data_IF_503689983388
#
_entry.id   IF_503689983388
#
_cell.length_a   1.000
_cell.length_b   1.000
_cell.length_c   1.000
_cell.angle_alpha   90.00
_cell.angle_beta   90.00
_cell.angle_gamma   90.00
#
_symmetry.space_group_name_H-M   'P 1'
#
loop_
_entity.id
_entity.type
_entity.pdbx_description
1 polymer ?
#
# COMPACT_ATOMS: atom_id res chain seq x y z
N UNK A 1 -0.40 33.86 -42.12
CA UNK A 1 0.00 33.92 -40.48
C UNK A 1 -1.98 33.26 -39.69
N UNK A 2 -1.33 32.07 -39.43
CA UNK A 2 -2.66 31.67 -38.90
C UNK A 2 -2.32 30.68 -37.38
N UNK A 3 -3.21 31.11 -36.53
CA UNK A 3 -3.08 31.06 -34.47
C UNK A 3 -2.97 29.61 -34.67
N UNK A 4 -2.16 29.02 -33.51
CA UNK A 4 -1.68 27.63 -32.85
C UNK A 4 -2.48 27.28 -32.47
N UNK A 5 -3.35 26.48 -32.49
CA UNK A 5 -3.91 25.93 -31.48
C UNK A 5 -3.47 25.10 -31.13
N UNK A 6 -2.57 25.66 -29.62
CA UNK A 6 -2.06 24.23 -28.94
C UNK A 6 -3.42 24.07 -28.14
N UNK A 7 -3.55 22.99 -27.98
CA UNK A 7 -4.48 21.98 -27.03
C UNK A 7 -3.39 21.63 -25.86
N UNK A 8 -3.38 22.41 -24.55
CA UNK A 8 -2.52 21.85 -23.60
C UNK A 8 -3.46 20.68 -22.78
N UNK A 9 -3.25 19.90 -22.79
CA UNK A 9 -3.65 18.92 -21.95
C UNK A 9 -3.73 19.01 -20.52
N UNK A 10 -4.86 18.98 -19.22
CA UNK A 10 -4.20 19.89 -18.57
C UNK A 10 -3.53 18.45 -17.52
N UNK A 11 -2.04 19.32 -17.21
CA UNK A 11 -1.11 18.52 -15.80
C UNK A 11 -1.51 18.22 -14.74
N UNK A 12 -2.36 17.58 -14.57
CA UNK A 12 -3.44 16.96 -13.50
C UNK A 12 -2.98 15.54 -13.05
N UNK A 13 -1.73 14.81 -13.56
CA UNK A 13 -1.65 13.45 -13.02
C UNK A 13 -0.27 13.45 -13.13
N UNK A 14 0.48 13.39 -11.66
CA UNK A 14 2.25 12.74 -11.53
C UNK A 14 2.36 11.61 -11.34
N UNK A 15 3.49 10.98 -11.73
CA UNK A 15 4.03 9.61 -11.08
C UNK A 15 4.38 9.62 -9.72
N UNK A 16 3.84 8.29 -9.21
CA UNK A 16 3.74 8.08 -7.75
C UNK A 16 5.22 8.22 -7.25
N UNK A 17 5.98 8.72 -6.38
CA UNK A 17 7.91 8.49 -6.71
C UNK A 17 7.71 7.73 -4.96
N UNK A 18 5.86 7.34 -4.08
CA UNK A 18 6.68 6.76 -2.86
C UNK A 18 6.12 5.31 -2.38
N UNK A 19 6.38 4.75 -3.69
CA UNK A 19 6.09 3.29 -3.46
C UNK A 19 6.93 2.34 -3.10
N UNK A 20 7.34 1.97 -2.25
CA UNK A 20 8.31 0.63 -1.33
C UNK A 20 8.18 -0.53 -2.36
N UNK A 21 7.38 -1.01 -3.16
CA UNK A 21 7.41 -2.01 -4.08
C UNK A 21 6.76 -1.55 -5.52
N UNK A 22 7.23 -1.79 -6.60
CA UNK A 22 7.02 -1.24 -7.87
C UNK A 22 5.56 -2.08 -8.26
N UNK A 23 4.29 -0.53 -8.55
CA UNK A 23 3.19 -1.15 -9.79
C UNK A 23 3.43 0.20 -10.35
N UNK A 24 4.12 -0.48 -11.49
CA UNK A 24 4.43 0.23 -12.87
C UNK A 24 2.86 1.02 -13.40
N UNK A 25 3.01 2.10 -13.26
CA UNK A 25 1.69 3.10 -13.78
C UNK A 25 0.91 3.77 -13.05
N UNK A 26 1.29 3.52 -11.37
CA UNK A 26 0.75 4.42 -10.64
C UNK A 26 1.21 5.66 -10.60
N UNK A 27 -0.47 6.45 -10.51
CA UNK A 27 -0.39 7.69 -10.84
C UNK A 27 -0.81 8.89 -9.45
N UNK A 28 -0.88 10.03 -9.08
CA UNK A 28 -1.41 10.76 -8.37
C UNK A 28 -2.26 11.86 -8.91
N UNK A 29 -2.88 12.69 -8.36
CA UNK A 29 -3.40 13.82 -8.51
C UNK A 29 -2.30 14.99 -8.31
N UNK A 30 -3.16 16.13 -8.24
CA UNK A 30 -2.06 17.36 -8.08
C UNK A 30 -1.50 17.77 -6.49
N UNK A 31 -2.60 17.39 -5.81
CA UNK A 31 -2.77 17.62 -4.50
C UNK A 31 -2.05 16.45 -3.90
N UNK A 32 -2.18 15.10 -4.59
CA UNK A 32 -1.10 13.99 -4.03
C UNK A 32 -2.09 13.27 -3.32
N UNK A 33 -3.16 13.65 -2.77
CA UNK A 33 -4.43 13.14 -1.56
C UNK A 33 -4.74 11.85 -2.68
N UNK A 34 -5.07 11.43 -3.99
CA UNK A 34 -5.39 10.48 -4.44
C UNK A 34 -4.13 9.35 -5.27
N UNK A 35 -4.52 8.12 -5.40
CA UNK A 35 -3.66 7.27 -6.38
C UNK A 35 -4.48 7.07 -7.50
N UNK A 36 -3.88 6.94 -8.85
CA UNK A 36 -4.67 6.47 -10.12
C UNK A 36 -3.99 4.85 -10.12
N UNK A 37 -4.92 3.98 -10.20
CA UNK A 37 -3.46 2.62 -9.56
C UNK A 37 -4.09 1.52 -11.26
N UNK A 38 -3.66 1.31 -12.65
CA UNK A 38 -4.02 0.80 -13.34
C UNK A 38 -4.11 -0.65 -12.86
N UNK A 39 -5.81 -1.27 -13.20
CA UNK A 39 -6.28 -2.77 -12.40
C UNK A 39 -6.67 -3.77 -13.36
N UNK A 40 -6.61 -4.79 -12.64
CA UNK A 40 -7.15 -5.70 -13.75
C UNK A 40 -9.11 -5.63 -13.17
N UNK A 41 -10.41 -6.17 -13.78
CA UNK A 41 -11.40 -5.94 -13.26
C UNK A 41 -11.67 -6.63 -12.29
N UNK A 42 -11.53 -7.51 -11.69
CA UNK A 42 -11.28 -8.55 -11.03
C UNK A 42 -11.04 -7.65 -9.37
N UNK A 43 -9.68 -6.56 -9.44
CA UNK A 43 -9.41 -5.52 -8.38
C UNK A 43 -10.34 -5.12 -8.51
N UNK A 44 -10.96 -4.23 -9.38
CA UNK A 44 -12.05 -3.55 -9.14
C UNK A 44 -13.37 -4.11 -8.33
N UNK A 45 -13.99 -5.10 -8.88
CA UNK A 45 -15.12 -6.10 -8.58
C UNK A 45 -14.75 -6.11 -7.16
N UNK A 46 -13.72 -6.35 -6.59
CA UNK A 46 -13.38 -6.44 -5.17
C UNK A 46 -13.60 -5.29 -4.48
N UNK A 47 -12.76 -4.19 -4.62
CA UNK A 47 -13.15 -2.88 -4.04
C UNK A 47 -14.94 -2.96 -3.83
N UNK A 48 -15.06 -2.75 -4.89
CA UNK A 48 -16.65 -2.75 -5.03
C UNK A 48 -17.91 -3.37 -4.35
N UNK A 49 -17.76 -4.83 -3.65
CA UNK A 49 -18.02 -5.48 -3.21
C UNK A 49 -17.95 -5.29 -1.61
N UNK A 50 -15.96 -4.88 -1.57
CA UNK A 50 -15.99 -4.88 0.01
C UNK A 50 -16.79 -4.03 0.78
N UNK A 51 -17.82 -2.97 0.14
CA UNK A 51 -18.82 -2.24 0.86
C UNK A 51 -19.85 -2.96 1.54
N UNK A 52 -20.42 -4.21 1.00
CA UNK A 52 -20.74 -5.32 2.05
C UNK A 52 -19.91 -5.81 2.76
N UNK A 53 -18.82 -5.91 3.28
CA UNK A 53 -18.31 -6.08 4.22
C UNK A 53 -17.42 -4.57 4.74
N UNK A 54 -18.11 -3.97 5.63
CA UNK A 54 -17.49 -2.71 6.31
C UNK A 54 -16.39 -3.46 7.12
N UNK A 55 -16.76 -4.05 7.91
CA UNK A 55 -15.12 -4.88 8.87
C UNK A 55 -13.68 -4.86 8.03
N UNK A 56 -14.43 -5.20 7.22
CA UNK A 56 -13.16 -5.52 6.42
C UNK A 56 -12.64 -4.18 5.05
N UNK A 57 -13.42 -3.32 5.24
CA UNK A 57 -13.35 -2.31 3.97
C UNK A 57 -12.67 -0.92 4.77
N UNK A 58 -12.72 -0.69 5.88
CA UNK A 58 -12.39 0.25 7.09
C UNK A 58 -10.51 -0.67 6.83
N UNK A 59 -9.85 -1.55 6.37
CA UNK A 59 -8.79 -1.95 6.20
C UNK A 59 -8.07 -1.81 4.84
N UNK A 60 -8.95 -1.30 4.02
CA UNK A 60 -8.60 -1.26 2.60
C UNK A 60 -8.32 0.63 2.38
N UNK A 61 -7.58 1.00 1.22
CA UNK A 61 -7.71 2.35 0.65
C UNK A 61 -9.04 2.68 0.53
N UNK A 62 -9.21 3.47 0.84
CA UNK A 62 -11.03 4.01 0.28
C UNK A 62 -11.00 4.26 -1.09
N UNK A 63 -12.04 3.56 -1.21
CA UNK A 63 -12.09 3.63 -2.88
C UNK A 63 -13.02 4.93 -3.39
N UNK A 64 -12.96 5.38 -4.49
CA UNK A 64 -13.16 6.62 -4.75
C UNK A 64 -14.04 6.56 -6.11
N UNK A 65 -14.44 5.27 -6.97
CA UNK A 65 -14.48 4.87 -8.07
C UNK A 65 -13.25 4.72 -8.98
N UNK A 66 -13.62 4.37 -10.08
CA UNK A 66 -12.97 4.35 -11.41
C UNK A 66 -12.70 4.92 -12.57
N UNK A 67 -11.77 4.90 -13.39
CA UNK A 67 -11.53 5.88 -14.96
C UNK A 67 -11.27 4.72 -15.26
N UNK A 68 -11.99 5.07 -16.17
CA UNK A 68 -11.15 4.81 -18.24
C UNK A 68 -10.29 5.78 -18.75
N UNK A 69 -8.84 5.12 -18.80
CA UNK A 69 -8.62 6.09 -19.70
C UNK A 69 -8.94 5.55 -21.05
N UNK A 70 -9.51 7.05 -21.85
CA UNK A 70 -9.83 7.10 -23.11
C UNK A 70 -8.88 6.65 -23.92
N UNK A 71 -8.78 6.16 -25.76
CA UNK A 71 -7.57 5.95 -26.69
C UNK A 71 -6.97 7.76 -26.56
N UNK A 72 -5.68 7.67 -26.85
CA UNK A 72 -5.09 9.11 -27.00
C UNK A 72 -6.35 9.29 -28.65
N UNK A 73 -6.75 10.73 -28.35
CA UNK A 73 -7.77 11.52 -29.76
C UNK A 73 -6.70 11.10 -30.48
N UNK A 74 -6.92 10.09 -31.52
CA UNK A 74 -6.11 10.14 -32.80
C UNK A 74 -6.56 11.19 -33.93
N UNK A 75 -5.32 12.18 -34.13
CA UNK A 75 -5.27 12.46 -35.44
C UNK A 75 -6.33 12.38 -36.24
N UNK A 76 -7.61 12.61 -36.74
CA UNK A 76 -8.11 12.48 -37.94
C UNK A 76 -7.47 11.80 -39.13
N UNK A 77 -7.96 10.52 -39.31
CA UNK A 77 -7.23 9.38 -40.66
C UNK A 77 -7.24 10.19 -41.71
N UNK A 78 -6.09 9.68 -42.50
CA UNK A 78 -5.60 9.84 -43.43
C UNK A 78 -5.18 8.55 -44.75
N UNK A 79 -6.34 7.96 -45.15
CA UNK A 79 -5.92 6.50 -45.79
C UNK A 79 -5.22 6.91 -47.00
N UNK A 80 -3.63 5.72 -46.89
CA UNK A 80 -2.87 5.11 -47.75
C UNK A 80 -2.49 3.76 -47.44
N UNK A 81 -3.38 2.65 -48.07
CA UNK A 81 -2.60 0.74 -48.16
C UNK A 81 -1.21 0.92 -48.70
N UNK A 82 -0.72 -0.28 -48.20
CA UNK A 82 0.26 -1.19 -48.65
C UNK A 82 1.09 -2.14 -48.06
N UNK A 83 1.57 -3.13 -47.74
CA UNK A 83 1.70 -3.77 -47.04
C UNK A 83 3.41 -4.70 -47.10
N UNK A 84 4.57 -4.33 -45.53
CA UNK A 84 5.22 -5.68 -45.78
C UNK A 84 5.54 -6.24 -44.60
N UNK A 85 5.29 -7.42 -44.84
CA UNK A 85 6.21 -8.14 -43.30
C UNK A 85 6.76 -8.22 -42.83
N UNK A 86 7.63 -8.29 -41.69
CA UNK A 86 8.92 -9.01 -41.35
C UNK A 86 9.04 -9.44 -39.75
N UNK A 87 8.95 -10.46 -39.46
CA UNK A 87 9.15 -11.41 -37.78
C UNK A 87 10.48 -11.02 -37.62
N UNK A 88 10.43 -10.45 -36.44
CA UNK A 88 11.17 -10.49 -35.11
C UNK A 88 10.40 -10.95 -33.64
N UNK A 89 10.87 -11.58 -32.75
CA UNK A 89 10.60 -11.90 -31.60
C UNK A 89 10.26 -10.70 -30.60
N UNK A 90 9.37 -10.45 -30.24
CA UNK A 90 9.08 -9.77 -29.31
C UNK A 90 7.48 -10.65 -28.19
N UNK A 91 7.98 -11.07 -27.11
CA UNK A 91 6.83 -11.47 -26.16
C UNK A 91 6.25 -10.25 -25.74
N UNK A 92 4.74 -11.37 -25.95
CA UNK A 92 4.00 -10.23 -26.40
C UNK A 92 3.55 -9.06 -25.03
N UNK A 93 3.75 -7.71 -25.30
CA UNK A 93 3.67 -6.45 -24.67
C UNK A 93 2.58 -6.27 -24.35
N UNK A 94 2.31 -6.66 -22.51
CA UNK A 94 1.18 -6.72 -22.01
C UNK A 94 0.10 -5.36 -22.01
N UNK A 95 -0.83 -5.94 -23.17
CA UNK A 95 -1.94 -4.81 -23.66
C UNK A 95 -2.26 -3.74 -22.62
N UNK A 96 -2.08 -2.46 -22.21
CA UNK A 96 -2.58 -1.35 -21.21
C UNK A 96 -3.70 -1.89 -21.06
N UNK A 97 -3.61 -1.85 -19.43
CA UNK A 97 -4.90 -1.98 -18.95
C UNK A 97 -5.83 -1.15 -18.51
N UNK A 98 -7.01 -0.83 -19.35
CA UNK A 98 -8.09 -0.38 -19.81
C UNK A 98 -8.75 0.19 -18.66
N UNK A 99 -8.36 0.57 -17.47
CA UNK A 99 -9.51 0.41 -16.44
C UNK A 99 -8.69 0.79 -14.93
N UNK A 100 -8.37 2.00 -14.83
CA UNK A 100 -7.72 2.72 -12.97
C UNK A 100 -8.69 2.59 -12.03
N UNK A 101 -8.47 2.14 -11.34
CA UNK A 101 -8.75 2.20 -9.71
C UNK A 101 -8.51 3.66 -9.16
N UNK A 102 -9.19 4.50 -8.34
CA UNK A 102 -9.40 5.90 -7.67
C UNK A 102 -9.19 5.31 -5.87
N UNK A 103 -7.77 5.60 -5.45
CA UNK A 103 -8.15 5.20 -4.21
C UNK A 103 -6.99 6.58 -3.47
N UNK A 104 -7.69 6.88 -2.32
CA UNK A 104 -6.84 7.69 -0.78
C UNK A 104 -5.67 7.25 -1.19
N UNK A 105 -4.72 8.21 -1.28
CA UNK A 105 -3.11 7.89 -0.98
C UNK A 105 -2.99 7.80 0.41
N UNK A 106 -2.54 6.49 1.12
CA UNK A 106 -1.60 6.75 1.99
C UNK A 106 -0.75 7.05 2.79
N UNK A 107 0.08 7.75 1.76
CA UNK A 107 1.32 8.79 2.60
C UNK A 107 0.18 10.38 2.10
N UNK A 108 -0.45 10.44 2.08
CA UNK A 108 -1.06 11.47 2.40
C UNK A 108 -1.30 12.28 3.51
N UNK A 109 -0.89 13.52 4.25
CA UNK A 109 -0.35 14.31 5.38
C UNK A 109 0.63 13.71 6.05
N UNK A 110 1.23 12.89 5.65
CA UNK A 110 2.49 12.64 6.38
C UNK A 110 3.88 13.78 5.46
N UNK A 111 4.86 14.45 6.55
CA UNK A 111 5.91 15.50 5.75
C UNK A 111 6.65 14.24 5.23
N UNK A 112 7.15 12.92 6.17
CA UNK A 112 8.29 12.08 6.09
C UNK A 112 7.73 11.21 5.44
N UNK A 113 7.03 10.27 5.40
CA UNK A 113 6.10 9.26 5.36
C UNK A 113 6.97 7.93 5.26
N UNK A 114 7.33 7.54 5.85
CA UNK A 114 8.23 6.17 5.93
C UNK A 114 7.21 4.82 5.81
N UNK A 115 7.79 4.04 4.32
CA UNK A 115 6.29 2.85 4.30
C UNK A 115 7.45 1.97 4.56
N UNK A 116 6.49 0.62 4.33
CA UNK A 116 6.82 -1.13 4.49
C UNK A 116 5.66 -1.31 3.70
N UNK A 117 5.96 -2.55 2.94
CA UNK A 117 5.30 -3.38 2.16
C UNK A 117 5.42 -4.75 2.91
N UNK A 118 4.62 -5.40 3.23
CA UNK A 118 4.87 -6.83 4.13
C UNK A 118 3.88 -7.69 2.91
N UNK A 119 3.94 -8.72 2.08
CA UNK A 119 3.49 -9.39 1.58
C UNK A 119 2.68 -10.96 1.80
N UNK A 120 1.12 -11.01 1.81
CA UNK A 120 0.90 -12.06 3.14
C UNK A 120 0.82 -13.37 1.77
N UNK A 121 0.75 -14.25 2.63
CA UNK A 121 0.57 -15.98 1.97
C UNK A 121 1.50 -16.57 1.89
N UNK A 122 1.53 -18.15 2.56
CA UNK A 122 2.67 -18.72 2.55
C UNK A 122 2.64 -19.40 1.03
N UNK A 123 1.20 -19.93 0.41
CA UNK A 123 0.85 -20.08 -0.78
C UNK A 123 0.68 -18.67 -1.69
N UNK A 124 1.44 -18.61 -2.81
CA UNK A 124 1.05 -16.78 -3.14
C UNK A 124 0.60 -16.86 -4.89
N UNK A 125 -0.17 -18.11 -4.92
CA UNK A 125 -0.57 -18.20 -6.07
C UNK A 125 -2.48 -18.86 -5.67
N UNK A 126 -3.21 -18.57 -6.98
CA UNK A 126 -4.54 -18.56 -6.93
C UNK A 126 -5.24 -19.90 -8.03
N UNK A 127 -6.31 -20.49 -7.56
CA UNK A 127 -6.36 -21.49 -8.06
C UNK A 127 -6.51 -21.23 -10.34
N UNK A 128 -7.30 -20.27 -10.07
CA UNK A 128 -6.97 -20.33 -11.94
C UNK A 128 -5.50 -19.66 -12.23
N UNK A 129 -4.32 -20.04 -11.28
CA UNK A 129 -3.14 -19.77 -11.97
C UNK A 129 -2.70 -20.82 -13.04
N UNK A 130 -2.11 -20.85 -13.99
CA UNK A 130 -1.48 -21.66 -14.57
C UNK A 130 -0.35 -22.11 -13.58
N UNK A 131 -0.08 -23.55 -14.19
CA UNK A 131 0.84 -24.63 -13.16
C UNK A 131 2.42 -23.75 -13.44
N UNK A 132 3.14 -23.16 -14.62
CA UNK A 132 4.04 -22.74 -14.94
C UNK A 132 4.49 -21.55 -13.85
N UNK A 133 3.30 -20.88 -13.92
CA UNK A 133 3.19 -19.45 -12.58
C UNK A 133 3.12 -20.23 -11.36
N UNK A 134 2.52 -21.39 -11.22
CA UNK A 134 2.39 -21.88 -9.60
C UNK A 134 3.81 -22.45 -9.11
N UNK A 135 4.62 -23.12 -10.09
CA UNK A 135 5.98 -23.48 -9.99
C UNK A 135 6.44 -22.49 -9.74
N UNK A 136 6.57 -21.42 -10.38
CA UNK A 136 7.71 -20.21 -10.18
C UNK A 136 7.10 -19.58 -9.15
N UNK A 137 5.99 -19.39 -8.49
CA UNK A 137 5.39 -18.70 -7.26
C UNK A 137 5.72 -19.59 -6.24
N UNK A 138 5.96 -20.75 -6.30
CA UNK A 138 6.37 -22.19 -5.44
C UNK A 138 7.90 -21.69 -4.37
N UNK A 139 8.77 -21.85 -6.19
CA UNK A 139 10.16 -21.57 -6.00
C UNK A 139 10.27 -19.84 -5.38
N UNK A 140 9.89 -19.40 -5.38
CA UNK A 140 9.31 -18.04 -4.29
C UNK A 140 9.03 -18.24 -2.61
N UNK A 141 8.00 -18.64 -2.74
CA UNK A 141 7.88 -18.91 -1.31
C UNK A 141 8.82 -19.79 -0.64
N UNK A 142 9.59 -20.94 -1.31
CA UNK A 142 10.59 -21.89 -0.54
C UNK A 142 11.63 -21.21 -0.46
N UNK A 143 12.04 -20.44 -1.30
CA UNK A 143 13.36 -19.19 -0.92
C UNK A 143 13.13 -17.66 0.07
N UNK A 144 12.10 -17.91 0.68
CA UNK A 144 12.24 -16.80 1.15
C UNK A 144 11.29 -17.22 2.41
N UNK A 145 10.91 -16.10 3.23
CA UNK A 145 9.64 -16.02 4.73
C UNK A 145 8.82 -16.64 4.15
N UNK A 146 8.32 -16.32 3.07
CA UNK A 146 6.68 -16.54 2.59
C UNK A 146 6.53 -18.02 3.20
N UNK A 147 7.16 -19.04 3.11
CA UNK A 147 7.02 -20.20 3.19
C UNK A 147 6.58 -20.84 4.86
N UNK A 148 8.10 -20.47 5.43
CA UNK A 148 7.97 -20.42 7.06
C UNK A 148 7.03 -19.25 7.78
N UNK A 149 6.65 -18.54 7.43
CA UNK A 149 6.43 -17.13 8.02
C UNK A 149 4.48 -16.81 7.98
N UNK A 150 4.36 -17.25 6.48
CA UNK A 150 3.13 -16.60 5.93
C UNK A 150 3.65 -14.90 5.08
N UNK A 151 4.70 -14.93 5.67
CA UNK A 151 4.57 -13.33 5.32
C UNK A 151 6.10 -13.00 4.26
N UNK A 152 6.25 -12.15 3.68
CA UNK A 152 7.63 -11.66 3.24
C UNK A 152 7.52 -9.92 2.95
N UNK A 153 9.00 -9.06 3.55
CA UNK A 153 9.04 -7.98 3.14
C UNK A 153 9.11 -7.99 1.53
N UNK A 154 8.02 -6.96 0.90
CA UNK A 154 8.28 -6.46 -0.56
C UNK A 154 9.10 -5.64 -0.48
N UNK A 155 9.39 -4.44 0.26
CA UNK A 155 9.89 -3.13 -0.24
C UNK A 155 10.16 -2.62 1.13
N UNK A 156 10.56 -1.53 1.20
CA UNK A 156 10.73 -0.04 2.21
C UNK A 156 11.32 0.61 1.68
N UNK A 157 11.12 2.02 2.74
CA UNK A 157 11.67 3.07 2.55
C UNK A 157 11.56 3.65 4.08
N UNK A 158 12.57 4.11 4.26
CA UNK A 158 12.67 4.66 5.98
C UNK A 158 13.33 6.24 5.57
N UNK A 159 12.97 7.18 6.29
CA UNK A 159 13.51 8.46 6.66
C UNK A 159 14.83 8.44 7.47
N UNK A 160 16.19 8.88 6.72
CA UNK A 160 17.43 9.21 7.47
C UNK A 160 17.82 10.96 7.53
N UNK A 161 16.91 11.60 7.41
CA UNK A 161 17.36 13.18 7.66
C UNK A 161 17.61 13.41 6.26
N UNK A 162 17.40 14.73 5.91
CA UNK A 162 17.73 15.56 4.75
C UNK A 162 19.68 14.94 4.60
N UNK A 163 20.17 15.98 5.97
CA UNK A 163 21.51 15.53 5.27
C UNK A 163 22.26 14.16 5.96
N UNK A 164 21.38 13.21 5.46
CA UNK A 164 22.00 12.15 6.12
C UNK A 164 23.43 11.75 5.16
N UNK A 165 24.17 11.15 5.76
CA UNK A 165 25.63 10.75 5.09
C UNK A 165 25.86 9.04 4.71
N UNK A 166 24.35 8.52 5.35
CA UNK A 166 24.24 7.48 5.21
C UNK A 166 24.41 6.68 3.37
N UNK A 167 25.58 5.50 3.58
CA UNK A 167 25.95 5.01 1.74
C UNK A 167 24.68 3.68 1.70
N UNK A 168 24.06 3.96 0.57
CA UNK A 168 23.68 2.37 0.67
C UNK A 168 23.80 0.86 0.58
N UNK A 169 23.72 0.24 0.24
CA UNK A 169 24.19 -1.68 0.57
C UNK A 169 24.00 -2.07 -0.87
N UNK A 170 24.28 -3.06 -1.25
CA UNK A 170 24.26 -4.32 -2.02
C UNK A 170 22.28 -4.19 -2.47
N UNK A 171 21.55 -3.72 -1.62
CA UNK A 171 20.33 -4.06 -1.52
C UNK A 171 19.62 -2.62 -0.52
N UNK A 172 20.51 -2.03 -0.78
CA UNK A 172 19.46 -0.54 -0.38
C UNK A 172 19.80 0.77 -1.08
N UNK A 173 19.20 1.88 -1.50
CA UNK A 173 20.00 2.98 -2.23
C UNK A 173 19.39 4.06 -1.36
N UNK A 174 20.13 5.08 -0.59
CA UNK A 174 20.07 6.28 -0.25
C UNK A 174 19.90 7.51 -1.34
N UNK A 175 18.32 8.32 -1.53
CA UNK A 175 17.96 8.98 -2.09
C UNK A 175 17.35 10.14 -1.50
N UNK A 176 17.49 11.51 -1.81
CA UNK A 176 16.31 12.71 -1.10
C UNK A 176 16.05 12.34 0.52
N UNK A 177 17.05 12.05 1.05
CA UNK A 177 17.00 11.81 2.66
C UNK A 177 16.54 10.18 2.96
N UNK A 178 15.92 9.70 2.39
CA UNK A 178 15.69 8.49 2.13
C UNK A 178 16.84 7.17 2.10
N UNK A 179 16.46 6.47 2.71
CA UNK A 179 17.05 4.67 2.37
C UNK A 179 15.66 3.80 2.34
N UNK A 180 16.11 2.94 1.21
CA UNK A 180 15.33 2.26 0.39
C UNK A 180 15.49 1.29 -0.09
N UNK A 181 15.00 0.00 0.24
CA UNK A 181 15.15 -1.14 0.12
C UNK A 181 14.68 -1.75 -0.45
N UNK A 182 14.39 -2.75 -1.68
CA UNK A 182 13.87 -3.41 -2.89
C UNK A 182 13.53 -4.90 -2.14
N UNK A 183 12.91 -5.49 -2.86
CA UNK A 183 12.05 -6.90 -2.78
C UNK A 183 13.70 -7.86 -2.86
N UNK A 184 15.02 -7.41 -2.94
CA UNK A 184 15.80 -8.34 -2.92
C UNK A 184 16.43 -8.31 -2.04
N UNK A 185 16.33 -7.20 -0.57
CA UNK A 185 16.61 -7.05 0.23
C UNK A 185 15.61 -7.82 1.24
N UNK A 186 14.62 -7.74 1.01
CA UNK A 186 13.21 -8.71 1.87
C UNK A 186 13.67 -10.42 1.48
N UNK A 187 14.06 -10.86 0.31
CA UNK A 187 14.73 -12.16 -0.39
C UNK A 187 15.60 -12.70 0.78
N UNK A 188 16.44 -11.45 1.24
CA UNK A 188 17.83 -12.01 2.07
C UNK A 188 17.18 -12.94 3.23
N UNK A 189 16.22 -12.29 3.93
CA UNK A 189 15.32 -12.80 5.37
C UNK A 189 15.14 -14.53 5.12
N UNK A 190 15.29 -15.14 6.87
CA UNK A 190 14.93 -16.12 7.21
C UNK A 190 14.20 -16.08 8.11
N UNK A 191 13.43 -17.22 8.64
CA UNK A 191 12.00 -17.17 9.36
C UNK A 191 13.08 -16.65 11.09
N UNK A 192 14.15 -16.78 11.18
CA UNK A 192 14.65 -16.32 12.48
C UNK A 192 15.62 -15.04 12.46
N UNK A 193 15.31 -14.36 11.26
CA UNK A 193 16.41 -13.07 10.88
C UNK A 193 15.55 -11.88 10.32
N UNK A 194 13.62 -12.15 9.97
CA UNK A 194 13.22 -11.77 9.74
C UNK A 194 12.43 -10.00 11.14
N UNK A 195 12.69 -10.65 11.89
CA UNK A 195 12.53 -9.43 13.06
C UNK A 195 13.68 -8.10 13.01
N UNK A 196 15.07 -8.20 12.02
CA UNK A 196 15.88 -7.67 11.78
C UNK A 196 15.42 -6.28 10.93
N UNK A 197 14.62 -6.75 9.42
CA UNK A 197 14.04 -5.79 8.54
C UNK A 197 12.65 -5.09 9.12
N UNK A 198 12.22 -5.87 10.13
CA UNK A 198 10.96 -4.61 11.17
C UNK A 198 11.74 -3.46 11.87
N UNK A 199 13.21 -4.18 12.80
CA UNK A 199 14.29 -3.41 13.24
C UNK A 199 14.71 -2.24 12.15
N UNK A 200 15.17 -2.73 11.05
CA UNK A 200 15.69 -1.62 10.51
C UNK A 200 14.61 -0.76 9.58
N UNK A 201 12.85 -1.17 9.63
CA UNK A 201 11.77 -0.26 9.13
C UNK A 201 11.92 0.85 10.29
N UNK A 202 11.43 0.51 11.80
CA UNK A 202 11.20 1.38 12.86
C UNK A 202 12.21 1.87 13.11
N UNK A 203 13.80 1.38 13.40
CA UNK A 203 14.48 2.09 14.33
C UNK A 203 15.96 2.67 13.68
N UNK A 204 16.04 2.55 12.55
CA UNK A 204 17.39 3.03 11.20
C UNK A 204 16.80 3.83 10.93
N UNK A 205 15.58 4.92 11.42
CA UNK A 205 15.41 6.22 10.83
C UNK A 205 16.11 7.37 12.03
N UNK A 206 15.51 8.62 11.94
CA UNK A 206 15.12 9.55 12.97
C UNK A 206 14.97 9.28 14.16
N UNK A 207 13.65 8.61 14.45
CA UNK A 207 12.95 8.76 15.45
C UNK A 207 14.01 7.77 16.47
N UNK A 208 13.53 8.98 18.02
CA UNK A 208 14.13 8.11 19.00
C UNK A 208 13.44 7.01 19.61
N UNK A 209 13.65 5.80 20.13
CA UNK A 209 13.93 4.64 20.07
C UNK A 209 12.52 4.50 20.89
N UNK A 210 11.94 5.18 22.14
CA UNK A 210 10.65 5.57 22.89
C UNK A 210 9.65 6.21 21.65
N UNK A 211 9.87 6.62 20.74
CA UNK A 211 8.73 6.85 19.26
C UNK A 211 8.41 6.02 18.54
N UNK A 212 9.64 4.90 17.91
CA UNK A 212 9.75 3.70 17.64
C UNK A 212 8.85 3.06 17.92
N UNK A 213 9.05 2.21 19.67
CA UNK A 213 8.36 1.74 20.38
C UNK A 213 7.00 1.70 20.46
N UNK A 214 6.33 3.45 20.63
CA UNK A 214 5.27 4.03 20.44
C UNK A 214 4.48 3.27 19.11
N UNK A 215 5.21 3.53 17.84
CA UNK A 215 4.81 3.59 16.65
C UNK A 215 4.09 1.68 16.29
N UNK A 216 5.41 0.98 16.91
CA UNK A 216 5.49 -0.66 17.14
C UNK A 216 4.19 -0.89 17.73
N UNK A 217 3.78 -0.27 18.80
CA UNK A 217 2.65 -0.65 19.40
C UNK A 217 1.29 -0.54 18.77
N UNK A 218 1.71 0.22 18.07
CA UNK A 218 0.29 1.16 18.13
C UNK A 218 0.25 0.46 16.39
N UNK A 219 1.06 -0.12 15.76
CA UNK A 219 0.76 -0.97 14.34
C UNK A 219 0.48 -2.33 15.36
N UNK A 220 0.94 -2.63 15.77
CA UNK A 220 0.84 -4.20 16.74
C UNK A 220 -1.02 -4.03 16.90
N UNK A 221 -1.22 -3.35 17.25
CA UNK A 221 -2.90 -3.27 18.17
C UNK A 221 -3.70 -2.85 16.78
N UNK A 222 -3.34 -2.58 15.43
CA UNK A 222 -4.18 -2.29 14.44
C UNK A 222 -4.16 -3.63 13.48
N UNK A 223 -2.57 -4.53 13.34
CA UNK A 223 -2.87 -5.71 13.23
C UNK A 223 -3.22 -6.44 13.89
N UNK A 224 -3.84 -6.66 14.96
CA UNK A 224 -4.12 -7.40 15.71
C UNK A 224 -5.87 -7.40 15.58
N UNK A 225 -6.59 -6.40 15.17
CA UNK A 225 -8.04 -5.95 14.79
C UNK A 225 -7.97 -5.80 13.44
N UNK A 226 -7.15 -6.41 12.83
CA UNK A 226 -7.13 -6.74 10.82
C UNK A 226 -7.20 -8.48 11.44
N UNK A 227 -6.22 -9.41 12.07
CA UNK A 227 -6.31 -10.39 12.59
C UNK A 227 -7.29 -10.92 12.75
N UNK A 228 -8.53 -9.81 13.68
CA UNK A 228 -9.78 -10.37 14.24
C UNK A 228 -10.83 -10.29 13.07
N UNK A 229 -10.63 -9.34 12.18
CA UNK A 229 -11.81 -9.15 10.83
C UNK A 229 -11.50 -10.42 9.92
N UNK A 230 -10.24 -10.94 9.69
CA UNK A 230 -10.02 -11.52 8.82
C UNK A 230 -10.33 -13.07 8.86
N UNK A 231 -10.11 -13.32 10.84
CA UNK A 231 -10.60 -14.71 11.54
C UNK A 231 -12.38 -14.66 10.94
N UNK A 232 -12.59 -13.44 10.88
CA UNK A 232 -14.51 -13.09 10.59
C UNK A 232 -15.36 -12.69 9.48
N UNK A 233 -14.16 -12.95 8.52
CA UNK A 233 -14.43 -12.70 7.15
C UNK A 233 -14.07 -14.13 5.53
N UNK A 234 -14.66 -14.34 5.15
CA UNK A 234 -14.33 -15.39 4.35
C UNK A 234 -14.49 -14.89 2.54
N UNK A 235 -12.69 -14.35 2.87
CA UNK A 235 -12.23 -14.39 1.48
C UNK A 235 -11.38 -15.06 1.16
N UNK A 236 -10.54 -15.16 -0.26
CA UNK A 236 -8.93 -15.33 -0.30
C UNK A 236 -8.15 -14.28 -0.84
N UNK A 237 -7.14 -14.24 -0.47
CA UNK A 237 -6.37 -12.83 -1.21
C UNK A 237 -5.03 -13.81 -1.65
N UNK A 238 -4.48 -14.04 -2.71
CA UNK A 238 -3.35 -14.08 -2.81
C UNK A 238 -2.23 -12.67 -3.78
N UNK A 239 -0.75 -13.00 -2.38
CA UNK A 239 0.13 -12.05 -3.09
C UNK A 239 -0.49 -10.40 -2.82
N UNK A 240 -1.34 -10.23 -1.69
CA UNK A 240 -1.64 -9.15 -1.14
C UNK A 240 -1.05 -8.15 -0.18
N UNK A 241 -0.69 -7.26 0.33
CA UNK A 241 0.25 -7.10 0.96
C UNK A 241 -0.76 -6.55 2.28
N UNK A 242 0.10 -6.23 3.45
CA UNK A 242 0.03 -5.29 4.59
C UNK A 242 0.48 -3.81 4.07
N UNK A 243 0.26 -2.63 4.08
CA UNK A 243 1.17 -1.62 3.60
C UNK A 243 1.49 -0.63 5.15
N UNK A 244 2.43 -0.59 5.94
CA UNK A 244 2.71 0.27 7.22
C UNK A 244 3.26 1.45 6.42
N UNK A 245 2.48 2.94 6.81
CA UNK A 245 3.31 4.05 6.93
C UNK A 245 3.27 4.75 8.18
N UNK A 246 4.26 5.05 8.82
CA UNK A 246 4.34 6.33 9.78
C UNK A 246 5.02 7.65 9.45
N UNK A 247 5.19 8.58 10.28
CA UNK A 247 6.49 9.93 10.10
C UNK A 247 7.33 9.58 10.76
N UNK A 248 8.32 9.66 9.84
CA UNK A 248 9.69 9.58 10.34
C UNK A 248 10.14 11.39 10.48
N UNK A 249 9.68 12.28 10.32
CA UNK A 249 9.78 13.70 11.09
C UNK A 249 9.59 13.73 12.48
N UNK A 250 10.88 13.50 13.25
CA UNK A 250 10.53 13.87 14.92
C UNK A 250 9.19 14.92 15.38
N UNK A 251 9.24 15.99 14.66
CA UNK A 251 8.66 17.58 14.78
C UNK A 251 7.22 17.05 14.21
N UNK A 252 7.16 16.98 12.87
CA UNK A 252 5.48 16.12 12.35
C UNK A 252 5.34 15.18 13.25
N UNK A 253 5.76 14.49 14.15
CA UNK A 253 5.30 13.61 14.45
C UNK A 253 4.61 13.83 15.62
N UNK A 254 5.49 14.34 16.78
CA UNK A 254 5.28 15.19 17.72
C UNK A 254 3.85 16.27 17.53
N UNK A 255 4.16 17.12 16.86
CA UNK A 255 2.65 17.70 16.39
C UNK A 255 1.30 16.76 15.99
N UNK A 256 1.81 15.84 15.47
CA UNK A 256 0.47 14.91 14.86
C UNK A 256 -0.17 14.36 16.17
N UNK A 257 0.81 13.75 16.95
CA UNK A 257 0.65 13.31 18.73
C UNK A 257 -0.26 14.21 19.57
N UNK A 258 0.42 14.99 19.41
CA UNK A 258 -0.68 16.11 19.89
C UNK A 258 -2.15 16.51 19.64
N UNK A 259 -2.16 16.73 18.33
CA UNK A 259 -3.74 16.82 17.70
C UNK A 259 -4.51 15.85 17.60
N UNK A 260 -3.99 14.57 17.74
CA UNK A 260 -4.75 13.40 17.69
C UNK A 260 -5.26 13.26 19.53
N UNK A 261 -4.56 13.65 20.16
CA UNK A 261 -5.33 13.91 21.73
C UNK A 261 -5.85 15.07 21.91
N UNK A 262 -6.03 16.31 21.03
CA UNK A 262 -6.62 17.33 21.46
C UNK A 262 -8.26 16.34 20.76
N UNK A 263 -8.44 15.95 20.20
CA UNK A 263 -9.18 15.14 18.82
C UNK A 263 -10.00 14.12 19.91
N UNK A 264 -9.46 13.46 20.73
CA UNK A 264 -10.04 12.25 21.92
C UNK A 264 -10.45 13.45 23.73
N UNK A 265 -11.35 13.68 23.42
CA UNK A 265 -11.82 14.30 24.95
C UNK A 265 -11.41 13.30 25.82
N UNK A 266 -10.85 13.69 27.02
CA UNK A 266 -10.73 13.00 28.01
C UNK A 266 -11.96 12.34 28.81
N UNK A 267 -11.85 11.20 28.15
CA UNK A 267 -13.43 10.36 28.80
C UNK A 267 -13.20 10.49 30.57
N UNK A 268 -13.39 11.30 31.15
CA UNK A 268 -12.59 11.85 32.61
C UNK A 268 -13.92 12.55 33.47
N UNK A 269 -14.81 12.79 33.46
CA UNK A 269 -15.58 12.90 34.07
C UNK A 269 -17.17 12.38 33.94
N UNK A 270 -17.52 11.57 35.24
CA UNK A 270 -18.57 10.80 35.22
C UNK A 270 -20.15 11.86 34.62
N UNK A 271 -20.95 10.96 33.96
CA UNK A 271 -22.15 11.44 33.75
C UNK A 271 -22.39 10.67 32.57
N UNK A 272 -23.62 9.41 32.86
CA UNK A 272 -24.51 8.83 31.85
C UNK A 272 -25.28 9.46 31.01
N UNK A 273 -24.82 9.74 29.59
CA UNK A 273 -25.52 9.99 28.71
C UNK A 273 -25.30 9.38 27.48
N UNK A 274 -26.46 9.29 26.28
CA UNK A 274 -26.04 8.04 25.18
C UNK A 274 -25.83 8.56 24.27
N UNK A 275 -25.23 7.20 23.44
CA UNK A 275 -24.63 7.18 21.95
C UNK A 275 -25.11 8.09 21.22
N UNK A 276 -24.62 9.22 21.01
CA UNK A 276 -24.56 9.79 19.73
C UNK A 276 -23.14 9.23 18.70
N UNK A 277 -23.23 8.75 17.83
CA UNK A 277 -21.88 8.97 16.45
C UNK A 277 -22.60 10.15 16.47
N UNK A 278 -21.68 10.88 16.51
CA UNK A 278 -21.79 12.63 15.40
C UNK A 278 -21.05 12.03 14.21
N UNK A 279 -21.87 11.80 13.15
CA UNK A 279 -21.67 12.16 11.70
C UNK A 279 -20.93 13.47 11.89
N UNK A 280 -19.49 13.45 11.67
CA UNK A 280 -18.49 14.28 11.43
C UNK A 280 -18.93 14.88 10.10
N UNK A 281 -19.87 15.39 9.72
CA UNK A 281 -20.12 16.07 8.44
C UNK A 281 -19.05 16.91 8.18
N UNK A 282 -17.25 16.97 8.29
CA UNK A 282 -16.49 17.71 7.91
C UNK A 282 -16.82 17.85 6.41
N UNK A 283 -17.57 19.14 6.35
CA UNK A 283 -17.58 20.10 4.67
C UNK A 283 -16.05 20.50 4.96
N UNK A 284 -15.47 19.49 3.90
CA UNK A 284 -14.01 19.17 3.36
C UNK A 284 -13.44 20.58 2.84
N UNK A 285 -13.10 21.82 3.70
CA UNK A 285 -12.50 22.81 2.89
C UNK A 285 -11.36 22.90 2.03
N UNK A 286 -11.59 22.52 0.73
CA UNK A 286 -10.65 22.38 0.17
C UNK A 286 -9.33 23.35 0.19
N UNK A 287 -9.45 24.07 0.97
CA UNK A 287 -8.47 25.18 1.66
C UNK A 287 -7.68 24.59 2.82
N UNK A 288 -8.32 23.82 3.32
CA UNK A 288 -7.90 23.32 5.03
C UNK A 288 -6.20 22.35 4.43
N UNK A 289 -5.04 22.65 5.62
CA UNK A 289 -4.17 22.00 5.44
C UNK A 289 -4.09 20.17 5.48
N UNK A 290 -3.42 19.64 4.62
CA UNK A 290 -3.05 18.48 5.23
C UNK A 290 -3.14 17.62 6.34
N UNK A 291 -4.06 16.67 6.45
CA UNK A 291 -3.89 16.10 8.05
C UNK A 291 -2.79 15.60 8.54
N UNK A 292 -2.33 15.90 9.65
CA UNK A 292 -1.08 15.47 9.73
C UNK A 292 -1.47 14.21 10.92
N UNK A 293 -1.00 13.26 10.54
CA UNK A 293 -1.10 11.39 10.76
C UNK A 293 0.37 11.20 11.55
N UNK A 294 0.14 10.06 12.67
CA UNK A 294 0.80 9.49 12.99
C UNK A 294 2.02 8.54 12.49
N UNK A 295 0.48 7.26 11.82
CA UNK A 295 0.75 6.01 11.37
C UNK A 295 -0.70 5.64 10.49
N UNK A 296 -0.68 4.96 9.46
CA UNK A 296 -1.20 4.51 8.91
C UNK A 296 -1.00 2.82 8.52
N UNK A 297 -1.68 1.78 8.18
CA UNK A 297 -1.97 0.51 7.60
C UNK A 297 -3.35 0.41 7.30
N UNK A 298 -3.00 -0.39 6.20
CA UNK A 298 -4.10 -1.09 5.27
C UNK A 298 -3.76 -1.77 4.73
N UNK A 299 -4.66 -3.06 4.40
CA UNK A 299 -4.73 -4.18 3.49
C UNK A 299 -4.74 -3.83 2.11
N UNK A 300 -3.73 -3.91 0.79
CA UNK A 300 -3.78 -4.02 -0.62
C UNK A 300 -3.31 -4.80 -1.36
N UNK A 301 -3.30 -4.41 -2.58
CA UNK A 301 -3.41 -4.92 -3.75
C UNK A 301 -3.85 -6.94 -3.87
N UNK A 302 -5.32 -6.19 -4.44
CA UNK A 302 -6.28 -7.37 -4.52
C UNK A 302 -6.94 -7.99 -5.79
N UNK A 303 -5.79 -7.54 -6.45
CA UNK A 303 -5.99 -8.58 -8.27
C UNK A 303 -6.33 -9.63 -8.09
N UNK A 304 -5.65 -10.39 -7.21
CA UNK A 304 -6.09 -11.68 -6.80
C UNK A 304 -7.07 -12.48 -5.56
N UNK A 305 -7.49 -11.17 -5.64
CA UNK A 305 -8.88 -11.73 -3.91
C UNK A 305 -10.40 -11.91 -4.89
N UNK A 306 -10.63 -12.82 -3.76
CA UNK A 306 -12.73 -12.64 -3.96
C UNK A 306 -12.73 -13.12 -2.60
N UNK A 307 -14.47 -12.72 -2.89
CA UNK A 307 -14.88 -13.58 -1.43
C UNK A 307 -15.61 -15.07 -1.50
N UNK A 308 -15.20 -15.70 -0.66
CA UNK A 308 -15.59 -17.00 -0.56
C UNK A 308 -16.66 -17.26 0.70
N UNK A 309 -17.66 -16.90 0.71
CA UNK A 309 -18.70 -17.37 1.08
C UNK A 309 -18.97 -18.94 1.65
N UNK A 310 -19.40 -19.43 2.89
CA UNK A 310 -19.14 -20.61 2.93
C UNK A 310 -17.77 -21.84 3.14
N UNK A 311 -16.62 -20.91 2.56
CA UNK A 311 -15.40 -21.64 2.41
C UNK A 311 -14.54 -21.54 4.59
N UNK A 312 -14.99 -20.78 4.85
CA UNK A 312 -14.27 -20.25 5.83
C UNK A 312 -13.43 -18.90 5.99
N UNK A 313 -12.43 -18.53 6.99
CA UNK A 313 -11.25 -17.81 6.96
C UNK A 313 -10.38 -17.94 5.89
N UNK A 314 -9.39 -16.82 5.86
CA UNK A 314 -8.39 -17.03 4.99
C UNK A 314 -7.18 -17.53 5.29
N UNK A 315 -6.73 -18.80 5.62
CA UNK A 315 -5.91 -19.34 7.29
C UNK A 315 -4.66 -19.02 6.36
N UNK A 316 -4.52 -18.79 4.89
CA UNK A 316 -3.20 -18.32 4.31
C UNK A 316 -2.55 -17.15 4.71
N UNK A 317 -3.87 -16.10 4.53
CA UNK A 317 -3.12 -14.67 4.81
C UNK A 317 -2.99 -14.66 6.53
N UNK A 318 -3.86 -14.87 7.30
CA UNK A 318 -4.28 -15.41 8.93
C UNK A 318 -2.60 -15.18 9.27
N UNK A 319 -2.30 -16.81 8.57
CA UNK A 319 -0.72 -17.22 8.80
C UNK A 319 0.41 -16.09 8.79
N UNK A 320 0.20 -15.22 8.08
CA UNK A 320 1.29 -14.51 7.35
C UNK A 320 0.78 -13.16 9.12
N UNK A 321 -0.60 -12.57 9.06
CA UNK A 321 -0.68 -11.29 9.91
C UNK A 321 -0.26 -12.06 11.55
N UNK A 322 -0.36 -13.22 11.90
CA UNK A 322 -0.14 -13.94 13.01
C UNK A 322 1.64 -13.29 13.32
N UNK A 323 2.19 -14.02 12.23
CA UNK A 323 3.77 -13.37 12.19
C UNK A 323 4.13 -12.62 12.29
N UNK A 324 3.68 -11.46 11.55
CA UNK A 324 3.60 -10.00 11.63
C UNK A 324 3.32 -9.38 13.18
N UNK A 325 2.34 -9.92 13.57
CA UNK A 325 2.12 -9.10 15.06
C UNK A 325 3.31 -9.42 15.83
N UNK A 326 3.36 -11.26 15.35
CA UNK A 326 4.39 -11.15 16.59
C UNK A 326 6.23 -11.25 16.55
N UNK A 327 6.30 -10.75 15.47
CA UNK A 327 7.32 -9.65 15.42
C UNK A 327 7.19 -8.48 15.61
N UNK A 328 5.99 -7.76 15.27
CA UNK A 328 5.97 -6.67 16.08
C UNK A 328 5.79 -6.12 17.81
N UNK A 329 5.31 -7.19 18.21
CA UNK A 329 5.44 -7.17 19.60
C UNK A 329 6.41 -7.37 20.27
N UNK A 330 7.80 -7.93 19.49
CA UNK A 330 9.26 -7.87 19.93
C UNK A 330 9.67 -6.15 20.60
N UNK A 331 9.11 -5.71 19.15
CA UNK A 331 9.51 -4.06 19.33
C UNK A 331 8.85 -3.01 20.29
N UNK A 332 7.99 -3.65 21.05
CA UNK A 332 7.24 -2.70 21.79
C UNK A 332 8.27 -2.62 22.99
#
# INVERSE_FOLDING_TARGET
MAQSSSFVAPALIKRFSHAAAGHDGVLRDESGALLIKPCLPKEVAFYESAAAHPAFAKWMPTFMGTLKLGPPEAPAATTTDAPTSTSTGDAPAKKPLETSIVLSNLTYGFTRPCVLDVKLGAQLWDNEAPLEKRARLDEVANTTTSRPLGMRIAGMKVWKGASTSATGSATSVVKDGYEIYDKNYGRTFTAETALAGFQDYLFKGELSAEQSKLIAARFAAKVAQILDVLEHQESRMYSASLLFVYEGDVDALDQALVIEKQKKPDKGTLAEAEADEEDDDDEEDENAPPPKKVEDLKLIDFAHASWTPGEGPDLNSIHGVKSVLALLQQLT
#
